data_IF_543397140109
#
_entry.id   IF_543397140109
#
_cell.length_a   1.000
_cell.length_b   1.000
_cell.length_c   1.000
_cell.angle_alpha   90.00
_cell.angle_beta   90.00
_cell.angle_gamma   90.00
#
_symmetry.space_group_name_H-M   'P 1'
#
loop_
_entity.id
_entity.type
_entity.pdbx_description
1 polymer ?
#
# COMPACT_ATOMS: atom_id res chain seq x y z
N UNK A 1 9.67 -11.51 -19.63
CA UNK A 1 9.16 -12.10 -18.50
C UNK A 1 7.74 -11.19 -17.92
N UNK A 2 6.93 -11.42 -17.71
CA UNK A 2 5.23 -11.07 -17.58
C UNK A 2 5.37 -9.86 -16.21
N UNK A 3 6.04 -9.56 -15.72
CA UNK A 3 6.65 -8.26 -14.66
C UNK A 3 7.06 -7.46 -15.31
N UNK A 4 6.41 -6.31 -15.52
CA UNK A 4 7.45 -4.97 -14.90
C UNK A 4 8.67 -5.25 -14.01
N UNK A 5 9.73 -4.29 -14.64
CA UNK A 5 11.07 -4.33 -13.13
C UNK A 5 10.56 -3.59 -12.16
N UNK A 6 9.87 -2.52 -12.72
CA UNK A 6 9.78 -1.29 -11.58
C UNK A 6 8.70 -2.10 -10.60
N UNK A 7 7.76 -3.78 -10.84
CA UNK A 7 6.68 -4.41 -9.84
C UNK A 7 7.57 -4.88 -9.01
N UNK A 8 8.48 -6.05 -9.45
CA UNK A 8 9.78 -6.13 -8.65
C UNK A 8 10.48 -5.83 -7.77
N UNK A 9 11.21 -4.13 -8.26
CA UNK A 9 11.44 -3.24 -7.52
C UNK A 9 10.76 -2.94 -6.20
N UNK A 10 9.41 -2.37 -6.65
CA UNK A 10 8.73 -2.29 -5.58
C UNK A 10 8.19 -3.43 -4.29
N UNK A 11 8.92 -4.59 -4.52
CA UNK A 11 8.38 -5.71 -3.77
C UNK A 11 9.97 -5.79 -3.06
N UNK A 12 10.97 -5.85 -3.50
CA UNK A 12 12.53 -5.94 -2.77
C UNK A 12 12.66 -4.66 -2.24
N UNK A 13 11.87 -3.76 -2.55
CA UNK A 13 11.98 -2.42 -1.66
C UNK A 13 11.08 -1.56 -1.31
N UNK A 14 10.04 -2.25 -0.52
CA UNK A 14 9.03 -1.70 0.20
C UNK A 14 9.27 0.20 0.46
N UNK A 15 8.10 0.80 -0.17
CA UNK A 15 7.84 2.37 0.65
C UNK A 15 6.58 2.51 0.95
N UNK A 16 6.78 3.53 2.42
CA UNK A 16 5.34 3.27 2.74
C UNK A 16 4.82 2.34 3.59
N UNK A 17 4.95 1.51 3.68
CA UNK A 17 4.52 0.48 4.31
C UNK A 17 4.69 0.69 5.93
N UNK A 18 3.08 0.48 6.09
CA UNK A 18 2.30 1.15 7.55
C UNK A 18 0.91 0.77 7.77
N UNK A 19 0.87 1.11 8.91
CA UNK A 19 -0.78 1.56 8.87
C UNK A 19 -0.61 3.31 9.77
N UNK A 20 -1.26 4.33 9.24
CA UNK A 20 -1.60 5.22 10.09
C UNK A 20 -2.81 4.99 11.19
N UNK A 21 -2.91 5.85 12.21
CA UNK A 21 -3.50 5.80 13.06
C UNK A 21 -4.88 6.02 12.57
N UNK A 22 -6.19 4.99 12.75
CA UNK A 22 -7.51 5.24 12.74
C UNK A 22 -8.20 6.57 13.43
N UNK A 23 -8.12 6.67 14.26
CA UNK A 23 -8.82 7.28 15.61
C UNK A 23 -8.41 9.06 15.03
N UNK A 24 -7.48 9.01 13.82
CA UNK A 24 -6.91 10.25 14.04
C UNK A 24 -7.72 11.05 13.05
N UNK A 25 -8.59 12.07 13.08
CA UNK A 25 -9.46 12.97 12.18
C UNK A 25 -8.74 13.51 10.87
N UNK A 26 -6.74 13.68 10.82
CA UNK A 26 -6.57 13.57 9.67
C UNK A 26 -6.32 13.33 8.87
N UNK A 27 -6.30 11.53 9.51
CA UNK A 27 -6.35 10.18 8.43
C UNK A 27 -7.13 9.79 7.45
N UNK A 28 -7.16 9.77 6.46
CA UNK A 28 -8.89 8.97 5.88
C UNK A 28 -8.05 7.36 5.48
N UNK A 29 -9.07 6.66 5.66
CA UNK A 29 -8.84 4.90 6.10
C UNK A 29 -9.77 4.45 5.13
N UNK A 30 -8.97 4.29 3.38
CA UNK A 30 -9.85 3.24 2.88
C UNK A 30 -10.01 1.59 2.76
N UNK A 31 -11.13 1.59 2.96
CA UNK A 31 -10.84 -0.18 2.65
C UNK A 31 -11.45 -0.72 1.89
N UNK A 32 -11.09 -1.23 0.63
CA UNK A 32 -11.09 -1.93 -0.71
C UNK A 32 -11.61 -3.27 -0.75
N UNK A 33 -12.71 -3.94 -1.02
CA UNK A 33 -13.00 -5.72 -0.55
C UNK A 33 -14.36 -5.81 -1.49
N UNK A 34 -14.41 -6.85 -2.40
CA UNK A 34 -15.67 -7.43 -3.16
C UNK A 34 -16.75 -7.85 -1.79
N UNK A 35 -17.89 -7.74 -2.20
CA UNK A 35 -18.81 -8.50 -0.89
C UNK A 35 -18.14 -10.00 -1.56
#
# INVERSE_FOLDING_TARGET
MAYSDKVVDHYENPRNVGSMDKADASVGTGMVGAP
#
